data_IF_490512774296
#
_entry.id   IF_490512774296
#
_cell.length_a   1.000
_cell.length_b   1.000
_cell.length_c   1.000
_cell.angle_alpha   90.00
_cell.angle_beta   90.00
_cell.angle_gamma   90.00
#
_symmetry.space_group_name_H-M   'P 1'
#
loop_
_entity.id
_entity.type
_entity.pdbx_description
1 polymer ?
#
# COMPACT_ATOMS: atom_id res chain seq x y z
N UNK A 1 42.96 -19.81 28.46
CA UNK A 1 42.20 -19.66 26.81
C UNK A 1 40.87 -19.88 27.23
N UNK A 2 40.18 -18.81 26.34
CA UNK A 2 38.75 -18.65 26.74
C UNK A 2 38.01 -19.72 25.56
N UNK A 3 37.07 -20.75 26.22
CA UNK A 3 36.67 -21.65 25.55
C UNK A 3 36.05 -21.39 24.30
N UNK A 4 35.95 -22.40 23.00
CA UNK A 4 35.16 -22.34 21.91
C UNK A 4 33.74 -21.61 22.28
N UNK A 5 33.40 -22.64 23.04
CA UNK A 5 31.72 -23.03 23.25
C UNK A 5 31.34 -21.55 24.13
N UNK A 6 32.28 -20.98 25.07
CA UNK A 6 32.10 -19.41 25.95
C UNK A 6 31.79 -18.60 25.05
N UNK A 7 32.49 -18.45 23.69
CA UNK A 7 32.43 -17.48 22.55
C UNK A 7 31.23 -17.71 22.13
N UNK A 8 30.86 -18.58 21.83
CA UNK A 8 30.01 -18.74 20.75
C UNK A 8 28.70 -18.17 22.16
N UNK A 9 28.71 -18.55 23.00
CA UNK A 9 27.38 -18.17 24.14
C UNK A 9 27.60 -16.86 24.15
N UNK A 10 28.73 -16.03 24.79
CA UNK A 10 28.57 -14.73 24.90
C UNK A 10 28.23 -13.65 22.83
N UNK A 11 28.81 -14.47 21.63
CA UNK A 11 28.18 -13.65 20.72
C UNK A 11 26.53 -14.24 20.78
N UNK A 12 26.04 -15.08 21.31
CA UNK A 12 24.54 -15.36 21.13
C UNK A 12 23.93 -14.29 21.86
N UNK A 13 24.55 -14.48 23.25
CA UNK A 13 23.55 -12.95 24.40
C UNK A 13 23.72 -11.87 23.55
N UNK A 14 25.03 -11.25 23.37
CA UNK A 14 25.33 -9.91 22.57
C UNK A 14 23.73 -9.90 21.51
N UNK A 15 23.99 -10.89 20.66
CA UNK A 15 23.16 -11.02 19.55
C UNK A 15 21.59 -10.67 20.00
N UNK A 16 21.46 -11.55 20.98
CA UNK A 16 19.72 -11.00 21.28
C UNK A 16 19.58 -10.09 21.88
N UNK A 17 20.51 -9.76 22.82
CA UNK A 17 20.76 -8.29 23.47
C UNK A 17 20.01 -6.80 22.82
N UNK A 18 21.50 -7.56 21.69
CA UNK A 18 21.25 -6.09 20.89
C UNK A 18 19.35 -6.38 19.39
N UNK A 19 19.19 -7.29 19.44
CA UNK A 19 17.39 -7.41 19.12
C UNK A 19 16.84 -6.93 19.99
N UNK A 20 16.79 -7.20 21.46
CA UNK A 20 15.92 -6.27 22.18
C UNK A 20 15.88 -4.92 22.50
N UNK A 21 17.44 -4.35 22.63
CA UNK A 21 17.33 -3.23 22.57
C UNK A 21 16.91 -2.53 20.78
N UNK A 22 16.88 -3.32 20.07
CA UNK A 22 16.13 -2.49 18.95
C UNK A 22 14.94 -2.84 18.63
N UNK A 23 13.98 -3.66 19.61
CA UNK A 23 12.61 -3.82 20.04
C UNK A 23 12.21 -2.51 20.65
N UNK A 24 13.01 -1.76 21.24
CA UNK A 24 12.51 -1.11 22.05
C UNK A 24 11.90 0.04 21.06
N UNK A 25 10.68 0.72 21.73
CA UNK A 25 10.34 2.25 20.90
C UNK A 25 11.09 3.35 21.70
N UNK A 26 12.73 3.72 21.05
CA UNK A 26 13.17 5.00 21.67
C UNK A 26 12.37 6.04 21.04
N UNK A 27 11.32 6.14 19.88
CA UNK A 27 10.92 7.74 19.49
C UNK A 27 10.78 8.51 20.05
N UNK A 28 10.77 9.70 20.42
CA UNK A 28 9.66 10.77 20.73
C UNK A 28 7.95 10.49 21.04
N UNK A 29 7.83 11.38 21.29
CA UNK A 29 6.38 11.26 21.38
C UNK A 29 5.90 11.56 19.67
N UNK A 30 5.07 10.91 19.29
CA UNK A 30 4.95 10.90 17.39
C UNK A 30 3.98 11.55 17.32
N UNK A 31 3.40 12.40 16.15
CA UNK A 31 2.59 12.83 15.89
C UNK A 31 2.27 11.75 14.53
N UNK A 32 1.56 10.66 14.33
CA UNK A 32 0.97 9.94 13.40
C UNK A 32 0.43 10.75 12.44
N UNK A 33 0.61 10.36 11.33
CA UNK A 33 0.03 10.97 9.88
C UNK A 33 -1.07 10.11 9.31
N UNK A 34 -2.06 10.12 9.21
CA UNK A 34 -2.79 9.02 8.75
C UNK A 34 -3.26 9.66 7.19
N UNK A 35 -3.51 9.01 6.71
CA UNK A 35 -4.04 8.69 4.79
C UNK A 35 -4.94 7.61 4.77
N UNK A 36 -5.06 7.62 3.72
CA UNK A 36 -6.33 6.39 2.96
C UNK A 36 -5.60 5.79 1.50
N UNK A 37 -5.67 4.35 1.10
CA UNK A 37 -5.85 4.01 -0.47
C UNK A 37 -7.21 4.42 -0.30
N UNK A 38 -6.92 4.77 -1.76
CA UNK A 38 -8.51 4.57 -2.68
C UNK A 38 -8.51 4.44 -4.34
N UNK A 39 -9.44 3.13 -4.35
CA UNK A 39 -9.77 2.50 -5.30
C UNK A 39 -11.04 2.87 -6.48
N UNK A 40 -10.77 3.15 -7.62
CA UNK A 40 -12.06 3.22 -8.15
C UNK A 40 -12.73 1.82 -8.43
N UNK A 41 -11.81 0.78 -9.12
CA UNK A 41 -12.08 -0.58 -9.13
C UNK A 41 -12.88 -0.74 -7.76
N UNK A 42 -11.99 -0.55 -6.56
CA UNK A 42 -12.84 -1.27 -5.23
C UNK A 42 -13.91 -0.62 -5.34
N UNK A 43 -14.25 0.69 -5.27
CA UNK A 43 -15.56 1.21 -5.34
C UNK A 43 -16.38 0.54 -5.67
N UNK A 44 -16.25 0.33 -7.67
CA UNK A 44 -16.89 -0.14 -8.63
C UNK A 44 -17.34 -1.50 -8.44
N UNK A 45 -16.61 -2.53 -7.41
CA UNK A 45 -16.98 -4.02 -6.81
C UNK A 45 -17.89 -4.16 -6.07
N UNK A 46 -17.26 -3.17 -4.93
CA UNK A 46 -18.49 -2.66 -4.16
C UNK A 46 -20.04 -1.74 -4.45
N UNK A 47 -20.30 -1.81 -5.63
CA UNK A 47 -21.79 -1.12 -6.12
C UNK A 47 -21.65 0.38 -5.95
N UNK A 48 -20.25 0.89 -5.44
CA UNK A 48 -20.33 2.18 -4.80
C UNK A 48 -20.48 3.22 -6.17
N UNK A 49 -21.14 4.49 -5.79
CA UNK A 49 -20.88 5.30 -6.84
C UNK A 49 -19.33 6.15 -6.16
N UNK A 50 -18.34 6.03 -6.90
CA UNK A 50 -17.10 5.60 -6.09
C UNK A 50 -16.65 7.40 -6.26
N UNK A 51 -17.18 8.40 -6.85
CA UNK A 51 -17.53 10.06 -7.11
C UNK A 51 -18.14 10.17 -5.39
N UNK A 52 -18.94 9.99 -5.07
CA UNK A 52 -19.87 10.23 -3.70
C UNK A 52 -19.02 9.36 -2.66
N UNK A 53 -18.26 8.66 -2.89
CA UNK A 53 -17.17 7.60 -1.73
C UNK A 53 -16.47 8.67 -1.91
N UNK A 54 -15.17 9.12 -2.45
CA UNK A 54 -14.82 10.09 -2.56
C UNK A 54 -14.28 11.40 -2.22
N UNK A 55 -15.29 12.08 -2.40
CA UNK A 55 -16.18 13.06 -1.73
C UNK A 55 -16.56 12.95 -0.41
N UNK A 56 -16.98 12.12 -0.07
CA UNK A 56 -17.41 11.78 1.51
C UNK A 56 -15.98 11.35 2.54
N UNK A 57 -15.09 10.79 1.69
CA UNK A 57 -13.46 10.42 2.15
C UNK A 57 -12.89 11.74 2.49
N UNK A 58 -12.85 12.90 1.72
CA UNK A 58 -12.50 14.06 1.50
C UNK A 58 -13.56 15.01 2.78
N UNK A 59 -14.69 14.88 2.64
CA UNK A 59 -15.44 15.87 3.32
C UNK A 59 -15.91 15.59 4.73
N UNK A 60 -15.76 14.32 4.87
CA UNK A 60 -16.78 13.49 5.78
C UNK A 60 -15.44 13.29 6.60
N UNK A 61 -14.64 12.16 6.03
CA UNK A 61 -13.59 12.12 6.63
C UNK A 61 -12.92 12.89 7.15
N UNK A 62 -12.36 13.85 6.31
CA UNK A 62 -11.78 14.60 6.08
C UNK A 62 -9.87 14.33 6.36
N UNK A 63 -10.09 13.80 5.55
CA UNK A 63 -8.90 12.73 4.99
C UNK A 63 -7.85 13.67 3.89
N UNK A 64 -6.36 14.16 4.45
CA UNK A 64 -5.83 14.75 3.65
C UNK A 64 -4.39 14.69 2.94
N UNK A 65 -4.65 13.22 3.50
CA UNK A 65 -3.07 12.28 2.29
C UNK A 65 -3.76 11.17 1.49
N UNK A 66 -3.55 10.91 0.58
CA UNK A 66 -4.31 10.07 -0.45
C UNK A 66 -3.40 9.35 -1.15
N UNK A 67 -3.46 8.23 -1.38
CA UNK A 67 -3.21 7.36 -2.40
C UNK A 67 -3.80 6.35 -3.49
N UNK A 68 -3.84 7.01 -4.45
CA UNK A 68 -4.72 7.03 -5.39
C UNK A 68 -3.53 6.05 -6.68
N UNK A 69 -4.68 5.18 -7.61
CA UNK A 69 -4.16 4.18 -8.28
C UNK A 69 -4.43 4.76 -9.89
N UNK A 70 -3.61 4.97 -11.09
CA UNK A 70 -3.35 5.37 -12.12
C UNK A 70 -3.89 3.50 -13.21
N UNK A 71 -4.86 2.71 -12.58
CA UNK A 71 -5.08 1.47 -13.22
C UNK A 71 -5.12 1.84 -14.86
N UNK A 72 -4.00 1.12 -15.50
CA UNK A 72 -3.66 0.98 -16.75
C UNK A 72 -5.06 0.64 -17.27
N UNK A 73 -6.00 0.01 -17.44
CA UNK A 73 -7.37 -0.49 -18.34
C UNK A 73 -8.43 0.75 -18.27
N UNK A 74 -8.42 1.48 -17.29
CA UNK A 74 -9.31 2.65 -17.62
C UNK A 74 -8.96 3.90 -17.74
N UNK A 75 -6.68 4.19 -17.66
CA UNK A 75 -6.60 5.09 -18.01
C UNK A 75 -6.41 4.98 -19.53
N UNK A 76 -5.97 3.88 -19.79
CA UNK A 76 -5.99 3.41 -21.67
C UNK A 76 -6.90 2.23 -21.83
N UNK A 77 -8.18 2.22 -22.21
CA UNK A 77 -8.79 1.44 -22.28
C UNK A 77 -9.10 0.52 -23.97
N UNK A 78 -8.05 1.41 -24.69
CA UNK A 78 -7.68 0.96 -26.07
C UNK A 78 -6.51 1.40 -26.29
N UNK A 79 -6.04 0.82 -27.21
CA UNK A 79 -4.42 1.03 -27.38
C UNK A 79 -4.36 3.12 -28.13
N UNK A 80 -3.76 3.47 -27.23
CA UNK A 80 -3.27 4.86 -27.93
C UNK A 80 -4.44 5.89 -27.35
N UNK A 81 -5.53 5.28 -27.03
CA UNK A 81 -7.00 6.36 -26.51
C UNK A 81 -6.27 6.29 -24.75
N UNK A 82 -6.47 7.27 -24.32
CA UNK A 82 -6.49 7.51 -23.19
C UNK A 82 -7.31 8.23 -22.43
N UNK A 83 -7.99 7.86 -21.35
CA UNK A 83 -8.86 8.58 -20.48
C UNK A 83 -9.20 8.99 -19.39
N UNK A 84 -8.00 10.18 -19.00
CA UNK A 84 -7.91 10.55 -17.32
C UNK A 84 -8.98 10.85 -16.71
N UNK A 85 -9.99 10.66 -17.35
CA UNK A 85 -11.56 11.42 -16.74
C UNK A 85 -11.58 10.95 -14.72
N UNK A 86 -11.37 10.10 -14.57
CA UNK A 86 -11.33 9.51 -12.94
C UNK A 86 -10.24 10.15 -12.28
N UNK A 87 -9.19 9.95 -12.48
CA UNK A 87 -8.13 10.44 -12.04
C UNK A 87 -7.70 11.38 -12.22
N UNK A 88 -8.09 12.32 -12.78
CA UNK A 88 -8.22 14.01 -12.88
C UNK A 88 -9.12 14.11 -12.13
N UNK A 89 -10.38 13.92 -11.97
CA UNK A 89 -10.99 14.37 -10.79
C UNK A 89 -10.96 14.05 -9.74
N UNK A 90 -10.33 12.72 -9.34
CA UNK A 90 -9.73 12.76 -7.68
C UNK A 90 -8.12 13.88 -7.48
N UNK A 91 -7.81 13.74 -8.22
CA UNK A 91 -6.43 14.97 -8.13
C UNK A 91 -6.90 16.21 -8.08
N UNK A 92 -8.38 16.89 -9.03
CA UNK A 92 -8.51 18.09 -8.65
C UNK A 92 -9.52 18.28 -7.23
N UNK A 93 -10.31 17.28 -6.96
CA UNK A 93 -11.03 17.56 -5.87
C UNK A 93 -10.22 17.14 -5.09
N UNK A 94 -8.90 16.65 -4.92
CA UNK A 94 -7.74 16.60 -3.50
C UNK A 94 -7.48 18.30 -3.63
N UNK A 95 -6.78 18.42 -4.42
CA UNK A 95 -6.32 20.36 -4.90
C UNK A 95 -7.08 21.42 -4.17
N UNK A 96 -8.31 21.05 -4.72
CA UNK A 96 -9.83 21.91 -4.03
C UNK A 96 -9.73 21.77 -2.40
N UNK A 97 -8.92 20.82 -1.70
CA UNK A 97 -9.15 20.38 -0.41
C UNK A 97 -7.91 20.92 -0.01
N UNK A 98 -6.44 21.34 -0.42
CA UNK A 98 -5.24 20.91 -0.05
C UNK A 98 -4.96 19.68 0.13
N UNK A 99 -5.76 18.77 0.06
CA UNK A 99 -4.81 17.24 0.11
C UNK A 99 -3.69 16.74 -0.77
N UNK A 100 -2.85 16.15 -0.26
CA UNK A 100 -1.86 15.18 -0.92
C UNK A 100 -1.92 14.08 -1.03
N UNK A 101 -1.41 13.78 -2.61
CA UNK A 101 -1.77 12.52 -2.97
C UNK A 101 -0.44 12.05 -3.25
N UNK A 102 -0.22 10.90 -3.64
CA UNK A 102 0.71 9.55 -4.06
C UNK A 102 -0.55 9.19 -5.21
N UNK A 103 0.30 9.10 -5.97
CA UNK A 103 0.11 8.15 -7.58
C UNK A 103 0.74 6.95 -7.88
N UNK A 104 -0.09 5.81 -7.93
CA UNK A 104 0.66 4.35 -7.67
C UNK A 104 0.69 3.89 -9.86
N UNK A 105 1.74 4.01 -10.23
CA UNK A 105 1.80 3.72 -11.61
C UNK A 105 2.78 2.63 -11.71
N UNK A 106 2.29 1.46 -12.97
CA UNK A 106 3.03 0.36 -13.14
C UNK A 106 1.43 -0.51 -13.50
N UNK A 107 2.24 -1.71 -13.87
CA UNK A 107 1.62 -2.90 -14.45
C UNK A 107 1.01 -3.16 -12.47
N UNK A 108 1.42 -3.78 -12.31
CA UNK A 108 1.11 -4.39 -10.34
C UNK A 108 0.90 -2.95 -9.32
N UNK A 109 -0.39 -3.02 -9.31
CA UNK A 109 -1.08 -1.85 -8.85
C UNK A 109 -1.92 -2.46 -7.38
N UNK A 110 -1.83 -1.38 -6.54
CA UNK A 110 -2.84 -1.76 -5.52
C UNK A 110 -4.08 -2.26 -5.01
N UNK A 111 -4.28 -3.53 -4.97
CA UNK A 111 -6.15 -3.81 -4.78
C UNK A 111 -5.58 -4.96 -5.81
N UNK A 112 -6.35 -6.29 -5.03
CA UNK A 112 -6.65 -7.01 -5.56
C UNK A 112 -7.75 -7.32 -7.27
N UNK A 113 -7.20 -7.94 -8.23
CA UNK A 113 -5.89 -8.86 -8.54
C UNK A 113 -4.68 -8.31 -8.44
N UNK A 114 -3.93 -7.19 -8.73
CA UNK A 114 -3.27 -6.34 -8.72
C UNK A 114 -2.61 -5.52 -9.98
N UNK A 115 -2.79 -7.34 -10.71
CA UNK A 115 -2.34 -6.76 -12.04
C UNK A 115 -3.61 -6.35 -12.87
N UNK A 116 -3.57 -4.89 -13.20
CA UNK A 116 -4.70 -5.01 -14.09
C UNK A 116 -4.44 -4.23 -15.67
N UNK A 117 -4.41 -5.60 -16.11
CA UNK A 117 -3.59 -5.17 -17.28
C UNK A 117 -5.58 -5.32 -18.81
N UNK A 118 -4.85 -4.51 -19.67
CA UNK A 118 -6.06 -3.77 -20.61
C UNK A 118 -6.07 -4.81 -21.85
N UNK A 119 -7.10 -5.41 -22.10
CA UNK A 119 -7.50 -6.59 -22.98
C UNK A 119 -6.69 -6.30 -23.87
N UNK A 120 -6.50 -5.40 -24.66
CA UNK A 120 -5.50 -5.25 -26.24
C UNK A 120 -4.20 -5.33 -25.76
N UNK A 121 -3.92 -5.03 -24.36
CA UNK A 121 -2.06 -5.64 -23.98
C UNK A 121 -2.30 -7.00 -24.20
N UNK A 122 -3.00 -8.33 -23.75
CA UNK A 122 -3.48 -9.27 -22.86
C UNK A 122 -2.48 -10.26 -24.38
N UNK A 123 -2.60 -10.36 -25.65
CA UNK A 123 -2.30 -10.76 -26.42
C UNK A 123 -0.73 -10.64 -27.07
N UNK A 124 -0.33 -9.02 -26.44
CA UNK A 124 1.22 -8.77 -26.92
C UNK A 124 2.35 -9.83 -26.26
N UNK A 125 2.94 -9.80 -26.96
CA UNK A 125 4.74 -10.29 -26.31
C UNK A 125 5.07 -10.05 -25.22
N UNK A 126 5.76 -10.35 -24.55
CA UNK A 126 6.32 -9.51 -23.09
C UNK A 126 7.02 -8.22 -23.42
N UNK A 127 7.75 -8.44 -25.13
CA UNK A 127 8.79 -6.70 -25.09
C UNK A 127 7.63 -5.60 -25.33
N UNK A 128 6.89 -6.45 -26.33
CA UNK A 128 5.70 -5.02 -26.79
C UNK A 128 5.03 -4.77 -25.20
N UNK A 129 4.42 -5.45 -24.56
CA UNK A 129 4.03 -5.25 -23.00
C UNK A 129 5.06 -3.93 -22.40
N UNK A 130 5.82 -4.46 -21.99
CA UNK A 130 7.26 -3.51 -21.54
C UNK A 130 6.82 -2.35 -22.55
N UNK A 131 6.86 -2.61 -23.61
CA UNK A 131 7.16 -1.06 -24.42
C UNK A 131 5.80 -0.28 -23.95
N UNK A 132 4.70 -0.85 -23.91
CA UNK A 132 3.15 -0.06 -24.12
C UNK A 132 3.67 0.42 -22.53
N UNK A 133 3.44 -0.33 -21.77
CA UNK A 133 3.70 0.17 -20.14
C UNK A 133 4.80 0.91 -20.05
N UNK A 134 5.78 1.32 -20.22
CA UNK A 134 6.92 2.56 -20.36
C UNK A 134 6.06 3.64 -20.80
N UNK A 135 5.20 3.65 -22.27
CA UNK A 135 4.54 4.45 -22.68
C UNK A 135 3.48 5.26 -22.21
N UNK A 136 2.84 3.96 -21.11
CA UNK A 136 1.65 4.43 -20.47
C UNK A 136 1.92 5.09 -19.36
N UNK A 137 2.92 4.54 -18.41
CA UNK A 137 3.68 5.50 -17.54
C UNK A 137 3.99 7.00 -17.74
N UNK A 138 4.52 7.14 -18.95
CA UNK A 138 5.31 8.32 -19.61
C UNK A 138 3.94 9.58 -19.93
N UNK A 139 2.57 8.68 -20.01
CA UNK A 139 1.28 9.56 -20.26
C UNK A 139 0.90 9.93 -19.16
N UNK A 140 1.00 9.20 -17.71
CA UNK A 140 0.73 9.39 -16.69
C UNK A 140 1.37 10.66 -15.74
N UNK A 141 2.73 10.13 -15.56
CA UNK A 141 3.98 11.34 -15.18
C UNK A 141 3.39 12.60 -15.64
N UNK A 142 3.69 12.84 -16.76
CA UNK A 142 3.86 13.85 -17.96
C UNK A 142 2.00 14.80 -17.70
N UNK A 143 1.17 13.98 -17.37
CA UNK A 143 -0.25 14.31 -16.97
C UNK A 143 0.01 15.40 -15.36
N UNK A 144 0.44 14.58 -14.52
CA UNK A 144 0.48 14.73 -13.17
C UNK A 144 1.74 15.83 -12.82
N UNK A 145 2.71 15.46 -13.25
CA UNK A 145 4.03 15.96 -12.35
C UNK A 145 4.14 17.27 -12.14
N UNK A 146 2.85 17.86 -12.84
CA UNK A 146 2.94 19.74 -12.20
C UNK A 146 1.80 19.80 -11.13
N UNK A 147 0.71 18.76 -10.90
CA UNK A 147 -0.23 18.89 -9.94
C UNK A 147 0.31 19.76 -8.54
N UNK A 148 -0.22 20.90 -7.80
CA UNK A 148 -0.15 20.83 -6.75
C UNK A 148 -0.13 20.11 -5.23
N UNK A 149 -1.27 18.89 -5.83
CA UNK A 149 -1.58 18.16 -5.04
C UNK A 149 -0.34 16.51 -4.64
N UNK A 150 0.65 16.27 -5.86
CA UNK A 150 1.26 15.26 -5.96
C UNK A 150 2.30 15.67 -4.73
N UNK A 151 2.74 14.36 -3.97
CA UNK A 151 3.75 14.79 -2.92
C UNK A 151 4.69 13.35 -3.82
N UNK A 152 4.38 12.24 -3.74
CA UNK A 152 5.06 11.46 -4.79
C UNK A 152 4.72 10.42 -5.69
N UNK A 153 5.33 9.91 -6.43
CA UNK A 153 4.75 8.43 -7.20
C UNK A 153 5.04 7.61 -6.61
N UNK A 154 4.47 6.58 -6.67
CA UNK A 154 4.64 4.72 -6.32
C UNK A 154 4.67 4.43 -7.65
N UNK A 155 5.65 3.59 -8.27
CA UNK A 155 6.58 2.55 -8.92
C UNK A 155 6.10 1.32 -8.34
N UNK A 156 5.07 0.74 -8.86
CA UNK A 156 4.54 -0.71 -8.66
C UNK A 156 3.95 -0.84 -7.57
N UNK A 157 3.49 -2.45 -6.95
CA UNK A 157 3.41 -2.60 -5.55
C UNK A 157 3.62 -4.07 -5.70
N UNK A 158 4.47 -3.56 -4.05
CA UNK A 158 5.09 -5.12 -3.39
C UNK A 158 5.85 -6.21 -5.09
N UNK A 159 6.47 -5.54 -6.04
CA UNK A 159 7.18 -6.30 -7.11
C UNK A 159 7.76 -7.61 -6.70
N UNK A 160 8.70 -7.36 -5.34
CA UNK A 160 9.49 -8.54 -4.98
C UNK A 160 8.61 -9.54 -4.19
N UNK A 161 7.46 -9.21 -3.94
CA UNK A 161 6.49 -10.12 -3.28
C UNK A 161 6.00 -11.36 -4.92
N UNK A 162 7.15 -12.17 -4.93
CA UNK A 162 6.33 -13.64 -5.91
C UNK A 162 5.44 -14.32 -5.22
N UNK A 163 5.43 -14.68 -3.82
CA UNK A 163 4.26 -15.76 -3.85
C UNK A 163 2.82 -15.81 -3.96
N UNK A 164 2.90 -14.64 -3.67
CA UNK A 164 1.25 -14.13 -3.70
C UNK A 164 0.33 -13.95 -5.26
N UNK A 165 1.56 -13.61 -6.07
CA UNK A 165 1.19 -12.46 -7.43
C UNK A 165 0.90 -13.35 -8.64
N UNK A 166 1.09 -15.08 -8.20
CA UNK A 166 1.25 -15.91 -9.63
C UNK A 166 0.10 -15.98 -10.13
N UNK A 167 -1.49 -16.28 -10.00
CA UNK A 167 -2.48 -16.74 -10.25
C UNK A 167 -2.84 -15.31 -10.90
N UNK A 168 -2.50 -14.00 -10.44
CA UNK A 168 -3.20 -12.48 -11.37
C UNK A 168 -2.15 -12.18 -12.59
N UNK A 169 -1.05 -12.45 -12.32
CA UNK A 169 0.06 -11.51 -12.91
C UNK A 169 1.01 -12.71 -13.71
N UNK A 170 0.22 -13.92 -13.67
CA UNK A 170 1.38 -15.11 -14.40
C UNK A 170 1.51 -14.56 -15.91
N UNK A 171 1.14 -14.06 -16.76
CA UNK A 171 1.87 -14.09 -18.26
C UNK A 171 3.01 -13.23 -18.39
N UNK A 172 3.25 -12.06 -17.19
CA UNK A 172 4.32 -11.16 -17.36
C UNK A 172 5.42 -10.95 -15.83
N UNK A 173 5.37 -11.66 -15.23
CA UNK A 173 5.94 -11.85 -13.77
C UNK A 173 7.11 -11.98 -13.80
N UNK A 174 7.95 -13.15 -14.25
CA UNK A 174 9.18 -13.86 -14.25
C UNK A 174 9.99 -12.77 -14.69
N UNK A 175 9.57 -11.26 -15.13
CA UNK A 175 10.46 -10.29 -15.80
C UNK A 175 9.99 -8.88 -15.24
N UNK A 176 8.90 -8.99 -14.17
CA UNK A 176 8.19 -7.26 -13.36
C UNK A 176 9.60 -7.09 -12.72
N UNK A 177 10.18 -7.61 -12.42
CA UNK A 177 11.30 -6.66 -11.21
C UNK A 177 12.88 -6.71 -12.40
N UNK A 178 12.64 -6.73 -14.23
CA UNK A 178 13.65 -6.55 -14.83
C UNK A 178 13.31 -5.08 -15.38
N UNK A 179 12.31 -4.48 -15.62
CA UNK A 179 11.54 -3.64 -16.21
C UNK A 179 11.90 -2.01 -14.76
N UNK A 180 11.63 -2.73 -13.71
CA UNK A 180 11.25 -1.34 -12.30
C UNK A 180 12.85 -0.22 -12.41
N UNK A 181 13.75 -1.17 -12.44
CA UNK A 181 14.70 -0.10 -12.97
C UNK A 181 14.95 1.14 -14.25
N UNK A 182 14.19 0.92 -15.10
CA UNK A 182 13.48 1.55 -16.47
C UNK A 182 12.65 2.28 -15.81
N UNK A 183 11.41 1.77 -15.44
CA UNK A 183 10.41 2.80 -14.65
C UNK A 183 10.78 3.67 -13.32
N UNK A 184 11.39 2.99 -12.82
CA UNK A 184 11.98 4.39 -12.05
C UNK A 184 13.15 5.32 -12.48
N UNK A 185 13.98 5.32 -13.70
CA UNK A 185 14.79 6.05 -14.15
C UNK A 185 13.61 6.58 -15.70
N UNK A 186 12.76 6.43 -15.86
CA UNK A 186 11.85 7.06 -16.34
C UNK A 186 10.74 7.97 -15.45
N UNK A 187 10.35 7.69 -14.58
CA UNK A 187 9.88 8.73 -13.36
C UNK A 187 10.71 9.69 -12.97
N UNK A 188 11.61 9.15 -12.66
CA UNK A 188 13.21 10.60 -12.15
C UNK A 188 13.53 11.52 -13.50
N UNK A 189 13.41 10.85 -14.76
CA UNK A 189 13.76 12.07 -15.95
C UNK A 189 12.66 12.72 -15.93
N UNK A 190 11.15 11.88 -15.89
CA UNK A 190 9.95 13.11 -16.60
C UNK A 190 9.77 13.67 -15.60
N UNK A 191 9.94 13.45 -13.99
CA UNK A 191 9.81 14.51 -12.95
C UNK A 191 11.13 14.04 -11.83
N UNK A 192 12.03 15.03 -11.91
CA UNK A 192 12.97 15.26 -11.12
C UNK A 192 13.02 15.78 -9.78
N UNK A 193 11.67 15.82 -9.39
CA UNK A 193 11.00 17.25 -8.23
C UNK A 193 10.34 16.48 -7.25
N UNK A 194 9.21 14.86 -7.46
CA UNK A 194 8.36 14.14 -6.60
C UNK A 194 9.63 13.34 -6.69
N UNK A 195 9.69 12.45 -5.20
CA UNK A 195 10.17 11.23 -4.95
C UNK A 195 9.22 10.33 -5.11
N UNK A 196 10.13 8.99 -5.89
CA UNK A 196 9.95 7.60 -5.93
C UNK A 196 9.93 6.62 -4.63
N UNK A 197 8.37 6.26 -4.33
CA UNK A 197 7.84 4.99 -3.26
C UNK A 197 8.03 3.49 -4.14
N UNK A 198 9.25 2.88 -3.52
CA UNK A 198 9.01 1.76 -4.00
C UNK A 198 8.12 1.17 -2.29
N UNK A 199 7.50 0.03 -2.44
CA UNK A 199 6.61 -1.04 -1.56
C UNK A 199 7.06 -2.52 -1.22
N UNK A 200 7.20 -3.26 -0.52
CA UNK A 200 7.68 -4.44 -0.20
C UNK A 200 6.74 -4.71 1.19
N UNK A 201 6.11 -6.08 0.86
CA UNK A 201 5.23 -6.64 2.00
C UNK A 201 5.73 -6.59 3.31
N UNK A 202 4.98 -6.19 4.12
CA UNK A 202 5.74 -6.04 5.63
C UNK A 202 6.00 -7.36 6.50
N UNK A 203 5.12 -8.64 5.83
CA UNK A 203 5.38 -9.96 6.72
C UNK A 203 6.41 -10.58 6.03
N UNK A 204 6.24 -10.51 4.73
CA UNK A 204 7.33 -11.72 3.85
C UNK A 204 7.84 -11.18 2.69
N UNK A 205 8.31 -9.74 2.82
CA UNK A 205 8.93 -9.10 2.00
C UNK A 205 11.06 -9.33 2.68
N UNK A 206 11.70 -8.99 1.94
CA UNK A 206 12.98 -8.79 2.59
C UNK A 206 13.02 -6.90 2.97
N UNK A 207 12.52 -6.47 2.29
CA UNK A 207 12.79 -5.06 2.04
C UNK A 207 13.59 -4.56 1.36
N UNK A 208 14.96 -5.54 1.60
CA UNK A 208 16.07 -5.06 0.75
C UNK A 208 16.11 -4.33 -0.34
N UNK A 209 15.64 -4.76 -1.95
CA UNK A 209 15.39 -4.26 -2.81
C UNK A 209 14.74 -2.97 -3.03
N UNK A 210 13.21 -2.82 -2.46
CA UNK A 210 12.78 -1.73 -2.43
C UNK A 210 13.09 -0.72 -1.83
N UNK A 211 14.10 -0.77 -0.46
CA UNK A 211 14.59 -0.10 0.37
C UNK A 211 15.50 0.90 -0.41
N UNK A 212 16.11 -0.06 -1.20
CA UNK A 212 18.13 0.67 -2.21
C UNK A 212 17.15 1.65 -2.83
N UNK A 213 16.22 0.50 -3.66
CA UNK A 213 16.24 1.28 -5.21
C UNK A 213 15.05 2.45 -4.99
N UNK A 214 14.08 2.42 -4.23
CA UNK A 214 13.37 4.00 -4.14
C UNK A 214 13.69 4.96 -3.27
N UNK A 215 13.60 5.98 -3.57
CA UNK A 215 13.90 7.75 -2.62
C UNK A 215 13.40 7.29 -1.17
N UNK A 216 12.11 6.90 -0.98
CA UNK A 216 10.87 6.57 -0.13
C UNK A 216 10.90 5.14 -0.09
N UNK A 217 10.58 4.27 0.84
CA UNK A 217 10.19 2.97 1.57
C UNK A 217 8.73 3.01 1.65
N UNK A 218 7.95 2.10 1.52
CA UNK A 218 6.37 1.74 2.01
C UNK A 218 6.60 0.10 2.03
N UNK A 219 5.53 0.03 3.25
CA UNK A 219 5.22 -1.32 3.27
C UNK A 219 4.08 -1.63 3.86
N UNK A 220 3.78 -2.70 3.85
CA UNK A 220 2.20 -3.16 4.06
C UNK A 220 2.35 -3.72 5.77
N UNK A 221 0.86 -3.76 5.95
CA UNK A 221 0.91 -4.66 7.38
C UNK A 221 -0.73 -5.21 7.77
N UNK A 222 -0.77 -6.51 7.27
CA UNK A 222 -1.72 -7.47 7.27
C UNK A 222 -1.96 -8.62 8.27
N UNK A 223 -2.26 -8.14 9.95
CA UNK A 223 -2.61 -9.21 10.62
C UNK A 223 -3.64 -10.01 10.41
N UNK A 224 -4.59 -9.82 10.10
CA UNK A 224 -5.75 -10.72 9.52
C UNK A 224 -5.81 -10.91 8.22
N UNK A 225 -5.43 -12.71 8.09
CA UNK A 225 -5.63 -13.20 6.55
C UNK A 225 -6.44 -14.27 6.48
N UNK A 226 -7.26 -14.17 5.15
CA UNK A 226 -7.79 -15.48 4.72
C UNK A 226 -7.26 -16.52 4.20
N UNK A 227 -6.15 -17.22 3.31
CA UNK A 227 -5.87 -17.73 2.68
C UNK A 227 -5.81 -18.62 1.84
N UNK A 228 -7.15 -19.91 2.51
CA UNK A 228 -7.54 -20.58 1.93
C UNK A 228 -8.21 -21.36 2.32
N UNK A 229 -9.55 -21.96 2.20
CA UNK A 229 -10.72 -22.66 3.31
C UNK A 229 -9.96 -23.73 4.11
N UNK A 230 -9.33 -24.18 3.65
CA UNK A 230 -8.65 -25.58 4.02
C UNK A 230 -7.32 -25.09 5.46
N UNK A 231 -7.55 -23.96 5.70
CA UNK A 231 -6.41 -23.59 6.84
C UNK A 231 -7.39 -22.28 8.08
N UNK A 232 -8.51 -21.66 6.87
CA UNK A 232 -9.53 -21.07 7.43
C UNK A 232 -8.83 -19.92 7.90
N UNK A 233 -9.14 -18.56 8.20
CA UNK A 233 -9.07 -17.39 8.68
C UNK A 233 -8.08 -17.29 9.91
N UNK A 234 -6.74 -16.58 9.94
CA UNK A 234 -5.60 -16.36 11.14
C UNK A 234 -5.41 -15.45 11.18
N UNK A 235 -4.60 -15.01 12.34
CA UNK A 235 -3.74 -13.46 12.66
C UNK A 235 -2.63 -14.46 12.94
N UNK A 236 -1.75 -13.68 12.15
CA UNK A 236 -0.40 -13.80 12.51
C UNK A 236 0.12 -13.38 13.54
N UNK A 237 1.37 -14.01 13.96
CA UNK A 237 1.50 -14.19 15.37
C UNK A 237 2.85 -13.10 15.81
N UNK A 238 3.01 -12.34 14.62
CA UNK A 238 3.75 -11.00 14.89
C UNK A 238 3.41 -9.91 15.45
N UNK A 239 4.83 -9.50 16.48
CA UNK A 239 4.42 -8.07 17.21
C UNK A 239 4.80 -7.00 16.45
N UNK A 240 4.39 -5.62 16.78
CA UNK A 240 5.31 -4.63 16.67
C UNK A 240 6.52 -4.79 16.90
N UNK A 241 7.18 -5.34 17.57
CA UNK A 241 8.66 -5.40 17.78
C UNK A 241 9.73 -6.28 16.41
N UNK A 242 8.59 -6.70 16.19
CA UNK A 242 9.68 -7.26 14.33
C UNK A 242 9.13 -6.60 13.57
N UNK A 243 8.64 -4.85 13.16
CA UNK A 243 8.03 -4.21 12.31
C UNK A 243 9.60 -3.40 12.69
N UNK A 244 9.58 -2.99 13.85
CA UNK A 244 10.71 -2.04 14.40
C UNK A 244 12.10 -2.79 14.22
N UNK A 245 11.93 -4.39 14.81
CA UNK A 245 13.43 -4.81 14.59
C UNK A 245 14.07 -4.77 13.14
N UNK A 246 13.05 -5.15 12.02
CA UNK A 246 12.90 -5.45 10.73
C UNK A 246 13.53 -3.96 9.95
N UNK A 247 13.00 -2.57 10.46
CA UNK A 247 13.10 -1.42 10.01
C UNK A 247 14.52 -0.94 10.97
N UNK A 248 15.06 -1.16 11.76
CA UNK A 248 16.36 -0.47 12.37
C UNK A 248 17.49 -1.30 11.83
N UNK A 249 16.85 -2.38 11.32
CA UNK A 249 18.13 -3.80 11.01
C UNK A 249 18.27 -2.98 9.24
N UNK A 250 17.44 -2.64 8.52
CA UNK A 250 17.59 -2.17 7.22
C UNK A 250 18.12 -0.85 7.32
N UNK A 251 17.71 -0.08 8.54
CA UNK A 251 18.28 1.48 8.39
C UNK A 251 19.44 1.73 8.53
N UNK A 252 19.84 0.57 9.59
CA UNK A 252 21.49 0.38 10.22
C UNK A 252 22.42 0.00 8.77
N UNK A 253 21.85 -1.21 7.98
CA UNK A 253 22.50 -1.81 6.82
C UNK A 253 22.75 -1.02 5.34
N UNK A 254 21.36 -0.04 5.35
CA UNK A 254 21.33 0.95 4.10
C UNK A 254 20.70 2.54 4.20
N UNK A 255 21.73 2.70 5.39
CA UNK A 255 21.16 4.10 5.64
C UNK A 255 19.64 4.51 5.80
N UNK A 256 19.41 5.62 6.86
CA UNK A 256 17.98 6.35 7.06
C UNK A 256 17.38 6.81 5.71
N UNK A 257 16.53 6.53 5.43
CA UNK A 257 15.39 7.42 4.39
C UNK A 257 14.06 7.54 4.84
N UNK A 258 13.19 8.63 4.06
CA UNK A 258 11.75 8.28 4.71
C UNK A 258 11.00 7.16 4.75
N UNK A 259 10.16 6.59 5.30
CA UNK A 259 9.42 5.58 5.52
C UNK A 259 8.22 5.29 6.05
N UNK A 260 7.02 4.44 5.53
CA UNK A 260 5.97 4.41 5.82
C UNK A 260 4.84 3.54 6.00
N UNK A 261 4.15 2.83 6.27
CA UNK A 261 3.01 2.18 5.70
C UNK A 261 2.36 2.59 5.01
N UNK A 262 2.46 2.16 3.93
CA UNK A 262 1.35 2.58 2.22
C UNK A 262 0.26 1.97 2.14
N UNK A 263 0.23 0.68 3.28
CA UNK A 263 -1.10 0.02 3.08
C UNK A 263 -1.27 -1.11 4.52
N UNK A 264 -2.00 -0.53 5.30
CA UNK A 264 -2.48 -0.73 6.46
C UNK A 264 -3.93 -1.55 6.45
N UNK A 265 -4.00 -3.05 6.56
CA UNK A 265 -5.37 -3.47 6.48
C UNK A 265 -6.33 -2.95 7.14
N UNK A 266 -7.07 -2.35 6.88
CA UNK A 266 -8.47 -1.86 8.03
C UNK A 266 -10.34 -2.39 6.62
N UNK A 267 -9.93 -3.47 6.35
CA UNK A 267 -11.04 -4.45 5.93
C UNK A 267 -10.95 -5.74 5.78
N UNK A 268 -11.76 -6.43 6.03
CA UNK A 268 -11.35 -7.94 5.84
C UNK A 268 -11.02 -8.51 4.62
N UNK A 269 -10.02 -9.39 4.99
CA UNK A 269 -9.29 -9.98 4.12
C UNK A 269 -10.49 -11.27 4.11
N UNK A 270 -10.99 -11.63 2.32
CA UNK A 270 -11.87 -12.79 2.25
C UNK A 270 -12.03 -13.33 0.74
N UNK A 271 -12.81 -15.07 0.84
CA UNK A 271 -11.73 -15.54 -0.27
C UNK A 271 -12.40 -15.73 -1.40
N UNK A 272 -13.74 -14.47 -1.19
CA UNK A 272 -14.69 -14.05 -2.43
C UNK A 272 -14.90 -12.57 -2.28
N UNK A 273 -15.38 -12.25 -3.40
CA UNK A 273 -16.20 -10.45 -3.10
C UNK A 273 -16.48 -10.28 -1.88
N UNK A 274 -16.26 -9.13 -1.58
CA UNK A 274 -16.92 -8.81 -0.58
C UNK A 274 -18.83 -8.12 -0.40
N UNK A 275 -18.79 -8.04 -1.67
CA UNK A 275 -20.30 -7.99 -1.62
C UNK A 275 -21.21 -9.47 -1.61
N UNK A 276 -20.63 -10.58 -1.72
CA UNK A 276 -20.86 -11.54 -2.27
C UNK A 276 -21.05 -12.12 -0.55
N UNK A 277 -20.43 -11.95 0.42
CA UNK A 277 -19.97 -12.51 1.90
C UNK A 277 -21.25 -11.77 2.47
N UNK A 278 -21.81 -12.77 3.36
CA UNK A 278 -22.55 -12.03 4.20
C UNK A 278 -21.93 -11.23 5.33
N UNK A 279 -22.52 -9.93 5.90
CA UNK A 279 -21.86 -9.48 6.74
C UNK A 279 -21.85 -9.16 7.95
N UNK A 280 -21.71 -10.55 8.60
CA UNK A 280 -21.57 -11.14 10.32
C UNK A 280 -20.28 -12.03 9.33
N UNK A 281 -20.45 -12.55 8.66
CA UNK A 281 -19.15 -12.91 8.24
C UNK A 281 -17.74 -11.82 7.51
N UNK A 282 -17.97 -11.08 7.21
CA UNK A 282 -17.51 -9.76 6.94
C UNK A 282 -17.09 -9.02 8.57
N UNK A 283 -18.09 -8.81 9.87
CA UNK A 283 -18.04 -8.45 10.78
C UNK A 283 -16.76 -9.64 11.84
N UNK A 284 -16.96 -11.12 11.51
CA UNK A 284 -16.11 -11.58 12.20
C UNK A 284 -14.42 -11.50 11.82
N UNK A 285 -14.52 -11.20 10.25
CA UNK A 285 -13.00 -11.51 9.58
C UNK A 285 -12.37 -9.61 10.15
N UNK A 286 -13.30 -8.58 10.57
CA UNK A 286 -12.52 -7.09 10.55
C UNK A 286 -13.81 -6.87 11.41
N UNK A 287 -13.85 -6.71 12.81
CA UNK A 287 -14.72 -6.59 13.47
C UNK A 287 -14.17 -5.06 14.24
N UNK A 288 -14.69 -4.15 14.52
CA UNK A 288 -14.14 -2.79 15.26
C UNK A 288 -13.09 -3.24 16.12
N UNK A 289 -13.19 -4.29 16.68
CA UNK A 289 -12.16 -4.25 17.35
C UNK A 289 -11.39 -4.76 17.03
N UNK A 290 -10.76 -5.54 16.14
CA UNK A 290 -9.71 -5.96 15.42
C UNK A 290 -9.34 -4.66 14.92
N UNK A 291 -10.24 -3.72 13.72
CA UNK A 291 -10.05 -2.44 13.26
C UNK A 291 -9.17 -1.48 14.22
N UNK A 292 -9.54 -1.64 15.38
CA UNK A 292 -8.70 -0.50 16.89
C UNK A 292 -7.57 -1.38 17.18
N UNK A 293 -7.37 -2.61 17.30
CA UNK A 293 -5.93 -3.43 17.09
C UNK A 293 -4.89 -2.93 16.00
N UNK A 294 -5.91 -3.13 14.63
CA UNK A 294 -4.74 -2.79 13.51
C UNK A 294 -4.00 -0.98 14.03
N UNK A 295 -5.04 -0.25 14.25
CA UNK A 295 -4.46 1.30 14.84
C UNK A 295 -3.37 0.97 15.67
N UNK A 296 -3.68 0.65 17.24
CA UNK A 296 -2.84 0.48 18.00
C UNK A 296 -1.53 -0.41 17.78
N UNK A 297 -1.68 -1.31 17.00
CA UNK A 297 -0.17 -2.39 17.23
C UNK A 297 0.16 -1.25 15.61
N UNK A 298 -0.02 -0.68 14.62
CA UNK A 298 0.69 -0.09 13.67
C UNK A 298 1.45 1.08 14.66
N UNK A 299 0.76 1.86 15.41
CA UNK A 299 1.05 3.15 16.11
C UNK A 299 2.58 2.87 17.28
N UNK A 300 2.80 1.19 17.42
CA UNK A 300 3.58 0.66 18.11
C UNK A 300 4.84 -0.22 16.65
N UNK A 301 4.77 -0.07 15.67
CA UNK A 301 5.79 -0.54 14.50
C UNK A 301 7.05 0.43 14.04
N UNK A 302 7.00 1.50 14.99
CA UNK A 302 8.20 2.17 14.49
C UNK A 302 8.19 3.03 13.53
N UNK A 303 7.39 2.74 12.91
CA UNK A 303 6.19 4.14 11.87
C UNK A 303 5.69 5.19 12.25
N UNK A 304 5.40 6.68 11.79
CA UNK A 304 4.69 7.51 12.17
C UNK A 304 3.49 7.75 10.74
N UNK A 305 3.80 7.20 9.55
CA UNK A 305 2.52 7.36 8.60
C UNK A 305 2.30 6.30 8.13
N UNK A 306 0.63 6.52 8.22
CA UNK A 306 -0.10 5.38 7.85
C UNK A 306 -1.18 5.21 7.02
N UNK A 307 -0.99 4.65 5.35
CA UNK A 307 -2.74 4.99 4.85
C UNK A 307 -3.24 3.54 4.54
N UNK A 308 -4.28 3.55 4.99
CA UNK A 308 -5.48 2.66 5.45
C UNK A 308 -6.16 2.33 4.53
N UNK A 309 -5.96 0.87 3.97
CA UNK A 309 -7.00 0.21 2.94
C UNK A 309 -8.13 -0.37 3.57
N UNK A 310 -9.36 0.56 2.98
CA UNK A 310 -10.73 -0.52 3.19
C UNK A 310 -11.81 1.29 3.63
N UNK A 311 -11.25 2.31 3.12
CA UNK A 311 -12.30 3.67 3.17
C UNK A 311 -13.63 3.40 2.49
N UNK A 312 -13.69 2.68 1.25
CA UNK A 312 -14.49 2.14 0.71
C UNK A 312 -15.66 1.15 1.40
N UNK A 313 -14.83 -0.04 2.13
CA UNK A 313 -15.31 -0.70 2.96
C UNK A 313 -16.08 0.05 4.02
N UNK A 314 -15.35 0.85 4.30
CA UNK A 314 -16.34 1.67 6.04
C UNK A 314 -17.48 2.38 5.01
N UNK A 315 -17.32 2.75 3.82
CA UNK A 315 -18.38 3.83 3.49
C UNK A 315 -20.04 3.21 3.26
N UNK A 316 -19.30 1.49 2.54
CA UNK A 316 -20.35 0.64 1.86
C UNK A 316 -20.90 -0.28 3.13
N UNK A 317 -20.37 -0.20 4.51
CA UNK A 317 -20.82 -1.01 5.80
C UNK A 317 -21.72 -0.02 6.26
N UNK A 318 -21.11 1.69 6.18
CA UNK A 318 -22.00 2.80 6.70
C UNK A 318 -23.39 2.82 6.13
N UNK A 319 -23.76 2.69 4.75
CA UNK A 319 -24.53 2.56 4.10
C UNK A 319 -25.46 1.30 4.23
N UNK A 320 -24.68 0.20 4.97
CA UNK A 320 -25.60 -1.24 5.36
C UNK A 320 -26.06 -1.08 6.59
N UNK A 321 -25.65 -0.15 7.64
CA UNK A 321 -26.53 -0.19 8.86
C UNK A 321 -25.25 0.16 9.75
N UNK A 322 -23.85 -0.19 9.43
CA UNK A 322 -22.76 -0.42 10.30
C UNK A 322 -21.66 0.68 10.17
N UNK A 323 -22.70 2.06 11.16
CA UNK A 323 -21.36 3.26 10.92
C UNK A 323 -20.48 3.07 11.63
N UNK A 324 -20.17 2.42 12.37
CA UNK A 324 -19.04 2.15 13.34
C UNK A 324 -17.56 2.52 13.11
N UNK A 325 -17.34 1.89 11.98
CA UNK A 325 -16.08 2.15 11.00
C UNK A 325 -15.80 3.48 10.51
N UNK A 326 -16.88 4.04 9.75
CA UNK A 326 -16.61 5.52 9.30
C UNK A 326 -16.60 5.92 10.56
N UNK A 327 -16.95 6.11 11.88
CA UNK A 327 -17.34 7.36 12.48
C UNK A 327 -15.92 7.03 13.48
N UNK A 328 -15.62 5.35 13.81
CA UNK A 328 -13.80 5.34 14.16
C UNK A 328 -12.59 6.06 13.47
N UNK A 329 -13.04 5.98 12.03
CA UNK A 329 -11.86 6.26 11.37
C UNK A 329 -11.85 7.56 11.33
N UNK A 330 -12.93 8.31 11.35
CA UNK A 330 -13.47 10.24 11.54
C UNK A 330 -12.70 10.64 12.40
N UNK A 331 -12.34 9.93 13.59
CA UNK A 331 -11.36 9.99 14.70
C UNK A 331 -9.99 10.15 14.75
N UNK A 332 -9.33 9.54 13.43
CA UNK A 332 -8.55 9.54 13.10
C UNK A 332 -7.65 10.64 12.22
N UNK A 333 -8.81 11.16 11.62
CA UNK A 333 -8.37 12.05 10.63
C UNK A 333 -8.55 13.47 11.45
N UNK A 334 -9.77 13.63 12.31
CA UNK A 334 -10.23 15.02 13.22
C UNK A 334 -8.65 15.22 14.25
N UNK A 335 -8.38 14.48 14.89
CA UNK A 335 -7.15 14.66 16.13
C UNK A 335 -5.70 15.97 15.48
N UNK A 336 -5.98 16.36 14.07
CA UNK A 336 -4.97 17.12 13.23
C UNK A 336 -5.44 18.78 13.34
N UNK A 337 -6.25 19.40 14.30
CA UNK A 337 -6.22 20.83 14.31
C UNK A 337 -6.15 21.22 14.93
#
# INVERSE_FOLDING_TARGET
MINKKNIILWVFIAALSFLWILSWDMSPEKNFVYGVSFSVFHSNELKLDWKKTYLAVLDDLKVRNLRLVAHWPLTEPKEGIYNFSELDFQVQEAEKRNASVIIAVGHRLPGWPECHTPDWVVPLSHDQHKQELVKYIEKVVNRYKNSPALRYWQVENEIFLRFFSRSSCEQHNEKASEILDEEIALVHRLDPVHPVILTDSGEFGTWYQAYRKGDVFGTSIYLYVWWRNAIGPLRYPITPAFFRIKHSLTRLIYGTKPSMVIELSAEPWLLQPIIDTPIDIQLQRMGIDKFGEMISFSSKTGFDTFYLWGAEWWYWMKQNGHPEFWDKAKGLFNNFF
#
